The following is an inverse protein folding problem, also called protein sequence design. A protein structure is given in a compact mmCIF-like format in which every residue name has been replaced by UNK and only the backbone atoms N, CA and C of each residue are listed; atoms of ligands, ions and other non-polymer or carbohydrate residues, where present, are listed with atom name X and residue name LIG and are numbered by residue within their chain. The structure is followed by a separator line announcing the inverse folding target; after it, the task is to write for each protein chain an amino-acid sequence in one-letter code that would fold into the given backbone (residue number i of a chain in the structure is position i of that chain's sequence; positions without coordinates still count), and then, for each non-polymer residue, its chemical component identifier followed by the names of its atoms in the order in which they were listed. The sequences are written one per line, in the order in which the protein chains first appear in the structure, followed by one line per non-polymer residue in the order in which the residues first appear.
data_IF_917931130136
#
_entry.id   IF_917931130136
#
_cell.length_a   1.000
_cell.length_b   1.000
_cell.length_c   1.000
_cell.angle_alpha   90.00
_cell.angle_beta   90.00
_cell.angle_gamma   90.00
#
_symmetry.space_group_name_H-M   'P 1'
#
loop_
_entity.id
_entity.type
_entity.pdbx_description
1 polymer ?
#
# COMPACT_ATOMS: atom_id res chain seq x y z
N UNK A 1 6.14 35.40 -36.36
CA UNK A 1 5.86 35.91 -38.17
C UNK A 1 6.69 34.78 -38.84
N UNK A 2 6.13 33.71 -39.59
CA UNK A 2 6.85 32.82 -40.14
C UNK A 2 7.93 33.59 -41.28
N UNK A 3 8.87 32.96 -40.69
CA UNK A 3 9.86 33.52 -42.12
C UNK A 3 9.71 32.78 -43.81
N UNK A 4 9.99 33.64 -44.83
CA UNK A 4 9.89 33.26 -46.04
C UNK A 4 10.30 31.75 -46.68
N UNK A 5 11.29 31.52 -45.59
CA UNK A 5 11.37 30.18 -45.93
C UNK A 5 10.99 28.83 -45.78
N UNK A 6 9.57 28.94 -44.62
CA UNK A 6 8.79 27.79 -44.36
C UNK A 6 8.37 27.89 -45.70
N UNK A 7 7.87 28.43 -46.55
CA UNK A 7 6.81 28.47 -47.49
C UNK A 7 7.55 27.58 -48.61
N UNK A 8 9.11 27.17 -49.08
CA UNK A 8 9.60 26.90 -49.81
C UNK A 8 10.15 25.23 -49.78
N UNK A 9 9.93 24.80 -47.69
CA UNK A 9 10.05 23.12 -47.69
C UNK A 9 8.70 22.19 -47.90
N UNK A 10 8.91 20.97 -48.09
CA UNK A 10 7.87 20.18 -48.46
C UNK A 10 7.84 19.59 -46.97
N UNK A 11 6.70 19.39 -46.56
CA UNK A 11 5.98 18.72 -45.65
C UNK A 11 7.01 17.71 -44.27
N UNK A 12 7.86 17.14 -45.17
CA UNK A 12 8.89 16.26 -44.63
C UNK A 12 9.96 16.98 -43.81
N UNK A 13 10.40 17.75 -44.58
CA UNK A 13 11.16 18.78 -44.46
C UNK A 13 11.52 19.95 -43.45
N UNK A 14 10.34 20.00 -43.52
CA UNK A 14 9.50 21.73 -42.62
C UNK A 14 9.77 20.41 -41.43
N UNK A 15 8.84 19.38 -41.32
CA UNK A 15 8.74 18.86 -39.99
C UNK A 15 10.09 18.03 -39.14
N UNK A 16 11.22 17.75 -39.96
CA UNK A 16 12.36 17.63 -39.74
C UNK A 16 12.97 18.50 -39.17
N UNK A 17 12.89 19.54 -39.87
CA UNK A 17 13.55 21.49 -38.91
C UNK A 17 12.61 21.55 -37.12
N UNK A 18 11.44 21.32 -37.71
CA UNK A 18 10.94 21.73 -36.45
C UNK A 18 11.43 20.54 -35.38
N UNK A 19 11.20 19.80 -35.68
CA UNK A 19 12.15 18.67 -34.36
C UNK A 19 13.26 19.27 -34.16
N UNK A 20 14.28 19.87 -34.75
CA UNK A 20 15.55 20.03 -34.40
C UNK A 20 15.68 21.08 -33.08
N UNK A 21 17.03 20.70 -32.43
CA UNK A 21 17.38 21.84 -30.99
C UNK A 21 16.76 23.22 -31.03
N UNK A 22 15.94 23.48 -30.60
CA UNK A 22 14.82 25.11 -30.51
C UNK A 22 14.11 25.13 -31.61
N UNK A 23 13.62 23.98 -32.04
CA UNK A 23 12.42 24.00 -33.37
C UNK A 23 10.93 23.53 -31.76
N UNK A 24 9.96 24.05 -32.50
CA UNK A 24 8.76 23.90 -32.21
C UNK A 24 8.03 22.46 -31.73
N UNK A 25 8.58 21.64 -32.40
CA UNK A 25 8.43 20.14 -32.40
C UNK A 25 8.98 19.34 -31.21
N UNK A 26 10.28 19.94 -30.84
CA UNK A 26 11.13 19.56 -30.14
C UNK A 26 10.68 19.93 -28.46
N UNK A 27 9.86 19.10 -28.23
CA UNK A 27 9.62 19.23 -26.47
C UNK A 27 8.94 17.98 -26.06
N UNK A 28 9.16 17.65 -24.51
CA UNK A 28 9.38 16.76 -23.89
C UNK A 28 7.56 15.71 -24.53
N UNK A 29 6.63 17.04 -24.38
CA UNK A 29 5.41 16.51 -24.82
C UNK A 29 5.67 15.35 -26.10
N UNK A 30 5.82 16.37 -26.90
CA UNK A 30 6.14 15.31 -28.27
C UNK A 30 7.11 14.44 -28.00
N UNK A 31 8.27 13.54 -27.61
CA UNK A 31 9.24 13.36 -27.39
C UNK A 31 8.51 12.04 -26.87
N UNK A 32 7.05 12.02 -25.90
CA UNK A 32 6.39 11.12 -24.62
C UNK A 32 5.80 10.25 -25.35
N UNK A 33 5.31 11.56 -26.25
CA UNK A 33 4.06 10.97 -27.57
C UNK A 33 4.83 9.94 -28.44
N UNK A 34 6.17 10.24 -29.20
CA UNK A 34 7.07 9.13 -30.07
C UNK A 34 7.44 8.37 -28.99
N UNK A 35 8.09 8.21 -28.38
CA UNK A 35 8.22 7.12 -27.49
C UNK A 35 7.42 5.87 -27.23
N UNK A 36 5.95 6.28 -27.07
CA UNK A 36 4.75 5.36 -27.06
C UNK A 36 4.33 4.92 -28.13
N UNK A 37 4.44 5.80 -28.74
CA UNK A 37 4.11 5.52 -30.59
C UNK A 37 5.40 3.93 -30.66
N UNK A 38 6.44 4.31 -30.63
CA UNK A 38 7.56 3.35 -30.96
C UNK A 38 7.88 1.75 -29.70
N UNK A 39 6.96 1.99 -29.06
CA UNK A 39 7.09 1.71 -27.39
C UNK A 39 7.81 0.07 -27.65
N UNK A 40 7.44 -0.64 -28.35
CA UNK A 40 7.40 -1.83 -28.70
C UNK A 40 8.98 -2.37 -29.29
N UNK A 41 9.31 -1.25 -29.69
CA UNK A 41 10.95 -1.43 -30.40
C UNK A 41 11.79 -0.75 -29.73
N UNK A 42 11.50 -0.35 -27.98
CA UNK A 42 12.33 -0.20 -27.33
C UNK A 42 12.83 -1.28 -26.60
N UNK A 43 13.94 -1.40 -25.83
CA UNK A 43 14.85 -2.12 -25.24
C UNK A 43 14.05 -1.90 -23.35
N UNK A 44 14.32 -2.85 -22.88
CA UNK A 44 13.77 -2.97 -21.03
C UNK A 44 14.68 -1.56 -20.73
N UNK A 45 15.65 -1.34 -20.87
CA UNK A 45 16.26 -0.55 -20.16
C UNK A 45 15.90 0.78 -20.36
N UNK A 46 15.37 1.37 -21.86
CA UNK A 46 14.86 2.57 -22.26
C UNK A 46 13.49 2.51 -21.72
N UNK A 47 12.58 1.39 -21.64
CA UNK A 47 11.38 0.89 -20.85
C UNK A 47 11.69 1.19 -19.58
N UNK A 48 12.32 1.41 -19.04
CA UNK A 48 12.61 1.36 -17.72
C UNK A 48 12.53 2.67 -17.35
N UNK A 49 13.78 3.64 -17.83
CA UNK A 49 14.34 4.87 -17.96
C UNK A 49 13.03 5.85 -17.94
N UNK A 50 12.26 5.51 -19.00
CA UNK A 50 10.67 5.92 -19.64
C UNK A 50 9.94 6.42 -18.30
N UNK A 51 9.37 5.06 -17.94
CA UNK A 51 8.78 5.33 -16.94
C UNK A 51 9.24 5.97 -15.41
N UNK A 52 10.47 5.56 -15.30
CA UNK A 52 10.93 6.51 -13.86
C UNK A 52 10.78 8.00 -14.25
N UNK A 53 10.76 8.24 -15.66
CA UNK A 53 10.73 9.80 -15.89
C UNK A 53 9.14 10.76 -16.09
N UNK A 54 7.98 9.10 -16.68
CA UNK A 54 7.28 9.71 -16.47
C UNK A 54 6.19 10.20 -15.26
N UNK A 55 6.49 10.03 -14.23
CA UNK A 55 5.75 9.93 -13.30
C UNK A 55 6.07 11.79 -12.75
N UNK A 56 7.03 12.37 -13.44
CA UNK A 56 7.14 13.60 -12.97
C UNK A 56 6.86 14.53 -14.35
N UNK A 57 6.27 13.58 -15.63
CA UNK A 57 5.54 14.38 -16.87
C UNK A 57 3.88 14.34 -16.73
N UNK A 58 3.60 13.22 -16.02
CA UNK A 58 2.26 13.24 -16.27
C UNK A 58 1.30 14.38 -15.78
N UNK A 59 1.67 15.71 -15.14
CA UNK A 59 0.76 16.92 -15.47
C UNK A 59 1.13 18.00 -16.69
N UNK A 60 1.90 17.31 -17.19
CA UNK A 60 1.98 17.92 -18.79
C UNK A 60 0.85 17.71 -19.72
N UNK A 61 0.35 16.32 -19.55
CA UNK A 61 -0.28 15.92 -20.67
C UNK A 61 -1.82 16.41 -20.31
N UNK A 62 -2.81 16.44 -21.25
CA UNK A 62 -4.06 16.52 -21.09
C UNK A 62 -4.72 15.05 -19.86
N UNK A 63 -6.01 15.17 -19.82
CA UNK A 63 -6.18 14.00 -18.95
C UNK A 63 -6.70 13.02 -20.13
N UNK A 64 -7.05 13.66 -20.78
CA UNK A 64 -7.81 12.72 -22.52
C UNK A 64 -6.58 11.86 -23.10
N UNK A 65 -5.45 12.38 -23.05
CA UNK A 65 -3.90 11.59 -23.67
C UNK A 65 -3.58 11.03 -22.46
N UNK A 66 -3.37 11.40 -21.30
CA UNK A 66 -3.13 10.76 -20.04
C UNK A 66 -3.61 9.55 -19.72
N UNK A 67 -5.40 9.44 -20.11
CA UNK A 67 -6.58 8.21 -20.08
C UNK A 67 -6.10 7.34 -21.16
N UNK A 68 -6.49 8.08 -22.23
CA UNK A 68 -6.13 6.97 -23.69
C UNK A 68 -5.53 6.82 -24.54
N UNK A 69 -4.18 7.42 -23.57
CA UNK A 69 -2.92 6.84 -24.57
C UNK A 69 -1.97 6.19 -23.64
N UNK A 70 -1.92 6.97 -22.64
CA UNK A 70 -0.60 6.75 -21.79
C UNK A 70 -0.95 5.53 -20.76
N UNK A 71 -1.98 5.72 -20.24
CA UNK A 71 -2.44 4.49 -19.31
C UNK A 71 -2.57 3.08 -20.09
N UNK A 72 -3.46 3.00 -21.37
CA UNK A 72 -3.36 1.53 -21.90
C UNK A 72 -1.73 1.00 -22.08
N UNK A 73 -0.80 1.51 -22.41
CA UNK A 73 0.36 1.55 -22.59
C UNK A 73 1.08 1.40 -21.76
N UNK A 74 0.99 2.03 -20.45
CA UNK A 74 1.46 1.43 -19.14
C UNK A 74 1.10 -0.26 -18.53
N UNK A 75 -0.14 -0.56 -18.77
CA UNK A 75 -0.91 -1.26 -18.44
C UNK A 75 -0.44 -2.67 -19.26
N UNK A 76 0.01 -2.86 -20.41
CA UNK A 76 -0.02 -3.71 -21.59
C UNK A 76 1.60 -3.97 -21.69
N UNK A 77 2.34 -2.60 -21.01
CA UNK A 77 3.93 -3.00 -20.36
C UNK A 77 3.85 -3.46 -19.28
N UNK A 78 3.04 -3.59 -18.19
CA UNK A 78 3.27 -4.44 -16.49
C UNK A 78 2.41 -5.81 -17.21
N UNK A 79 1.50 -5.74 -18.13
CA UNK A 79 0.93 -7.34 -18.50
C UNK A 79 1.64 -8.43 -19.30
N UNK A 80 2.94 -7.76 -19.86
CA UNK A 80 3.47 -8.34 -21.23
C UNK A 80 5.01 -8.19 -20.55
N UNK A 81 5.78 -7.18 -19.64
CA UNK A 81 7.19 -6.72 -19.22
C UNK A 81 7.37 -6.74 -18.14
N UNK A 82 8.91 -6.65 -17.93
CA UNK A 82 9.31 -6.50 -16.90
C UNK A 82 9.27 -4.75 -16.24
N UNK A 83 8.12 -4.31 -16.27
CA UNK A 83 8.06 -2.74 -15.52
C UNK A 83 8.25 -2.86 -14.50
N UNK A 84 8.05 -3.82 -13.38
CA UNK A 84 8.61 -4.23 -11.78
C UNK A 84 7.63 -3.01 -11.03
N UNK A 85 8.15 -2.23 -10.54
CA UNK A 85 7.67 -1.43 -9.37
C UNK A 85 7.48 -0.19 -9.77
N UNK A 86 8.43 0.62 -11.20
CA UNK A 86 8.06 1.44 -11.80
C UNK A 86 7.11 1.88 -11.81
N UNK A 87 5.88 1.20 -12.68
CA UNK A 87 4.77 1.56 -12.86
C UNK A 87 3.81 1.83 -12.55
N UNK A 88 4.02 1.41 -10.76
CA UNK A 88 2.93 1.62 -9.58
C UNK A 88 2.65 2.82 -9.40
N UNK A 89 3.52 4.11 -9.29
CA UNK A 89 3.40 6.14 -9.40
C UNK A 89 2.53 6.26 -10.33
N UNK A 90 2.90 5.74 -11.51
CA UNK A 90 2.54 6.42 -12.83
C UNK A 90 1.39 5.45 -13.10
N UNK A 91 0.55 4.12 -12.46
CA UNK A 91 -0.44 4.01 -12.61
C UNK A 91 -1.79 4.49 -11.73
N UNK A 92 -0.79 4.58 -10.65
CA UNK A 92 -2.31 5.07 -9.46
C UNK A 92 -2.35 6.85 -10.08
N UNK A 93 -1.28 7.81 -9.98
CA UNK A 93 -1.65 8.43 -10.66
C UNK A 93 -2.52 9.04 -11.58
N UNK A 94 -2.49 8.19 -12.58
CA UNK A 94 -3.81 8.07 -14.04
C UNK A 94 -4.95 7.40 -13.12
N UNK A 95 -5.10 6.52 -12.60
CA UNK A 95 -6.05 5.95 -11.69
C UNK A 95 -7.14 6.72 -11.21
N UNK A 96 -6.64 7.96 -10.93
CA UNK A 96 -7.52 9.17 -10.39
C UNK A 96 -8.29 9.67 -11.35
N UNK A 97 -7.88 9.48 -12.79
CA UNK A 97 -8.62 10.30 -13.89
C UNK A 97 -10.01 9.23 -14.30
N UNK A 98 -9.75 8.12 -13.62
CA UNK A 98 -10.65 6.88 -13.82
C UNK A 98 -12.04 7.32 -13.24
N UNK A 99 -13.08 6.75 -13.65
CA UNK A 99 -14.69 6.76 -12.48
C UNK A 99 -14.96 5.16 -11.58
N UNK A 100 -14.83 5.19 -11.24
CA UNK A 100 -15.50 3.42 -10.51
C UNK A 100 -15.43 2.41 -11.56
N UNK A 101 -16.10 2.42 -12.36
CA UNK A 101 -16.14 1.09 -13.31
C UNK A 101 -14.78 1.07 -14.55
N UNK A 102 -14.22 2.37 -14.50
CA UNK A 102 -13.05 2.09 -15.77
C UNK A 102 -11.88 1.29 -14.88
N UNK A 103 -12.04 2.09 -13.09
CA UNK A 103 -10.64 2.32 -12.54
C UNK A 103 -10.97 0.43 -12.18
N UNK A 104 -12.29 -0.66 -11.91
CA UNK A 104 -12.12 -1.90 -11.82
C UNK A 104 -11.98 -2.62 -13.18
N UNK A 105 -12.44 -2.18 -14.55
CA UNK A 105 -12.02 -2.92 -15.87
C UNK A 105 -10.68 -2.81 -15.77
N UNK A 106 -9.87 -1.49 -15.76
CA UNK A 106 -8.22 -1.03 -16.40
C UNK A 106 -7.77 -1.88 -14.86
N UNK A 107 -7.70 -1.29 -13.73
CA UNK A 107 -6.82 -0.92 -12.52
C UNK A 107 -6.52 -2.55 -11.51
N UNK A 108 -7.77 -2.35 -11.49
CA UNK A 108 -7.82 -3.81 -10.67
C UNK A 108 -7.13 -5.42 -11.11
N UNK A 109 -7.70 -5.61 -12.26
CA UNK A 109 -6.78 -6.63 -12.75
C UNK A 109 -4.69 -6.72 -13.16
N UNK A 110 -4.20 -5.34 -12.80
CA UNK A 110 -3.19 -5.01 -12.71
C UNK A 110 -2.85 -5.14 -11.55
N UNK A 111 -3.75 -4.72 -10.52
CA UNK A 111 -3.05 -4.81 -8.75
C UNK A 111 -3.25 -6.51 -8.64
N UNK A 112 -4.12 -7.15 -9.29
CA UNK A 112 -4.37 -8.83 -8.74
C UNK A 112 -2.54 -9.18 -9.49
N UNK A 113 -2.55 -8.88 -10.68
CA UNK A 113 -1.49 -9.51 -11.14
C UNK A 113 0.22 -8.76 -10.01
N UNK A 114 0.33 -7.34 -10.10
CA UNK A 114 1.12 -6.95 -8.95
C UNK A 114 1.45 -7.31 -7.56
N UNK A 115 -0.13 -8.02 -6.88
CA UNK A 115 0.62 -9.00 -5.66
C UNK A 115 0.56 -10.54 -6.04
N UNK A 116 0.67 -10.70 -7.39
CA UNK A 116 1.05 -12.43 -7.33
C UNK A 116 2.39 -12.24 -7.96
N UNK A 117 3.32 -10.81 -7.45
CA UNK A 117 4.38 -10.99 -7.90
C UNK A 117 5.25 -11.88 -6.93
N UNK A 118 6.50 -12.20 -7.19
CA UNK A 118 7.36 -12.63 -6.12
C UNK A 118 8.30 -11.83 -6.08
N UNK A 119 8.48 -10.55 -6.80
CA UNK A 119 9.18 -9.52 -6.29
C UNK A 119 8.83 -8.69 -4.54
N UNK A 120 9.75 -8.96 -3.87
CA UNK A 120 9.93 -8.55 -2.41
C UNK A 120 9.53 -6.72 -2.51
N UNK A 121 10.47 -6.14 -3.73
CA UNK A 121 10.39 -4.58 -3.72
C UNK A 121 8.97 -4.12 -4.27
N UNK A 122 8.29 -4.94 -5.46
CA UNK A 122 6.86 -4.37 -5.60
C UNK A 122 6.20 -4.58 -4.49
N UNK A 123 6.45 -5.71 -3.87
CA UNK A 123 4.92 -5.99 -2.70
C UNK A 123 4.95 -4.98 -1.60
N UNK A 124 6.27 -4.59 -1.28
CA UNK A 124 6.60 -3.56 -0.37
C UNK A 124 5.77 -2.35 -0.92
N UNK A 125 6.13 -1.68 -2.19
CA UNK A 125 5.71 -0.59 -2.27
C UNK A 125 4.14 -0.21 -2.84
N UNK A 126 3.55 -1.90 -2.90
CA UNK A 126 2.19 -2.04 -3.16
C UNK A 126 1.27 -1.80 -1.43
N UNK A 127 2.31 -2.81 -0.77
CA UNK A 127 1.70 -2.49 0.76
C UNK A 127 1.55 -1.31 1.49
N UNK A 128 2.72 -0.47 1.01
CA UNK A 128 2.98 1.14 1.66
C UNK A 128 2.27 2.10 1.31
N UNK A 129 1.54 1.94 0.16
CA UNK A 129 0.67 2.86 -0.49
C UNK A 129 -0.90 1.73 -0.60
N UNK A 130 -1.14 0.84 0.13
CA UNK A 130 -2.58 -0.06 0.24
C UNK A 130 -3.91 1.02 0.12
N UNK A 131 -3.31 2.18 1.37
CA UNK A 131 -4.94 3.73 1.10
C UNK A 131 -5.22 3.63 -0.01
N UNK A 132 -4.29 4.05 -0.79
CA UNK A 132 -4.82 4.64 -2.09
C UNK A 132 -5.66 4.23 -2.94
N UNK A 133 -5.53 2.73 -3.03
CA UNK A 133 -6.51 1.43 -3.76
C UNK A 133 -7.47 0.83 -3.02
N UNK A 134 -6.95 0.67 -2.08
CA UNK A 134 -8.16 -0.04 -1.21
C UNK A 134 -9.89 -0.16 -1.11
N UNK A 135 -10.00 1.10 -0.99
CA UNK A 135 -11.14 1.90 -1.64
C UNK A 135 -11.83 1.42 -2.39
N UNK A 136 -11.53 1.00 -3.86
CA UNK A 136 -11.56 0.33 -4.86
C UNK A 136 -11.39 -0.88 -5.34
N UNK A 137 -11.06 -1.06 -3.72
CA UNK A 137 -11.06 -3.48 -3.83
C UNK A 137 -12.60 -3.80 -3.64
N UNK A 138 -13.28 -4.30 -3.99
CA UNK A 138 -14.42 -5.40 -3.50
C UNK A 138 -13.97 -6.36 -2.97
N UNK A 139 -14.54 -6.35 -1.68
CA UNK A 139 -14.35 -7.86 -1.00
C UNK A 139 -14.05 -8.94 -1.98
N UNK A 140 -14.89 -9.14 -2.80
CA UNK A 140 -14.84 -10.50 -3.48
C UNK A 140 -13.13 -10.97 -3.75
N UNK A 141 -12.76 -9.78 -4.72
CA UNK A 141 -11.22 -9.97 -5.09
C UNK A 141 -10.41 -9.94 -4.21
N UNK A 142 -10.67 -9.08 -2.82
CA UNK A 142 -9.48 -9.32 -2.03
C UNK A 142 -9.14 -10.47 -1.68
N UNK A 143 -10.02 -11.13 -1.35
CA UNK A 143 -10.46 -12.83 -0.68
C UNK A 143 -9.98 -13.15 -1.67
N UNK A 144 -10.14 -13.67 -2.81
CA UNK A 144 -10.22 -14.80 -3.64
C UNK A 144 -8.66 -14.60 -4.33
N UNK A 145 -8.24 -13.22 -4.76
CA UNK A 145 -7.36 -13.00 -5.65
C UNK A 145 -5.94 -12.11 -4.82
N UNK A 146 -6.20 -11.63 -3.90
CA UNK A 146 -5.13 -10.68 -3.28
C UNK A 146 -4.72 -11.15 -1.37
N UNK A 147 -5.31 -11.58 -1.18
CA UNK A 147 -5.43 -11.62 0.27
C UNK A 147 -4.08 -13.20 0.27
N UNK A 148 -4.00 -13.85 -0.45
CA UNK A 148 -3.76 -15.28 -0.01
C UNK A 148 -2.01 -14.79 -0.36
N UNK A 149 -1.37 -13.93 -1.39
CA UNK A 149 -0.45 -13.11 -1.62
C UNK A 149 0.05 -12.56 -1.09
N UNK A 150 -0.48 -11.50 -0.57
CA UNK A 150 -0.82 -10.39 1.08
C UNK A 150 -0.17 -11.39 2.18
N UNK A 151 -0.63 -12.54 2.88
CA UNK A 151 -0.60 -13.31 3.81
C UNK A 151 0.76 -13.63 3.95
N UNK A 152 1.23 -14.13 2.84
CA UNK A 152 2.83 -14.53 2.84
C UNK A 152 3.69 -13.69 3.02
N UNK A 153 3.46 -12.76 2.88
CA UNK A 153 4.13 -11.79 3.43
C UNK A 153 4.11 -11.76 5.16
N UNK A 154 3.52 -12.07 6.07
CA UNK A 154 3.79 -12.54 7.04
C UNK A 154 4.81 -13.31 7.68
N UNK A 155 5.39 -14.25 6.87
CA UNK A 155 6.07 -15.31 6.91
C UNK A 155 7.64 -15.29 6.06
N UNK A 156 7.35 -14.05 5.74
CA UNK A 156 9.00 -13.53 4.99
C UNK A 156 10.06 -13.26 5.82
N UNK A 157 11.69 -13.71 5.51
CA UNK A 157 12.35 -13.66 6.05
C UNK A 157 13.19 -11.82 5.90
N UNK A 158 12.55 -10.81 4.89
CA UNK A 158 12.94 -9.73 5.12
C UNK A 158 12.22 -9.16 5.81
N UNK A 159 12.40 -8.60 7.12
CA UNK A 159 11.65 -7.62 8.27
C UNK A 159 10.97 -6.53 7.57
N UNK A 160 11.66 -5.78 6.17
CA UNK A 160 10.33 -4.51 5.72
C UNK A 160 9.26 -5.10 5.11
N UNK A 161 9.40 -6.35 4.54
CA UNK A 161 7.98 -7.09 3.82
C UNK A 161 6.93 -7.68 4.85
N UNK A 162 7.69 -8.20 5.95
CA UNK A 162 6.44 -8.26 7.24
C UNK A 162 6.24 -7.27 7.85
N UNK A 163 6.78 -6.02 8.24
CA UNK A 163 6.38 -4.74 9.04
C UNK A 163 5.50 -4.38 7.95
N UNK A 164 5.69 -4.01 6.82
CA UNK A 164 4.60 -3.41 5.68
C UNK A 164 3.40 -4.34 5.28
N UNK A 165 3.27 -5.60 5.21
CA UNK A 165 1.95 -6.48 5.68
C UNK A 165 1.22 -6.36 7.00
N UNK A 166 1.41 -5.88 7.91
CA UNK A 166 1.10 -6.07 9.40
C UNK A 166 0.22 -4.49 8.43
N UNK A 167 1.24 -3.66 8.46
CA UNK A 167 0.33 -2.62 8.61
C UNK A 167 -0.62 -2.13 7.58
N UNK A 168 -0.33 -3.06 6.07
CA UNK A 168 -1.44 -3.20 5.52
C UNK A 168 -3.31 -3.28 5.76
N UNK A 169 -2.90 -4.68 6.88
CA UNK A 169 -4.51 -5.08 7.17
C UNK A 169 -5.08 -4.41 7.61
N UNK A 170 -4.64 -3.23 7.80
CA UNK A 170 -5.64 -1.70 8.83
C UNK A 170 -6.61 -1.54 7.51
N UNK A 171 -5.80 -1.59 6.28
CA UNK A 171 -6.89 -0.92 5.13
C UNK A 171 -7.62 -2.46 4.09
N UNK A 172 -7.47 -3.16 4.52
CA UNK A 172 -7.97 -4.40 3.97
C UNK A 172 -8.95 -5.47 5.02
N UNK A 173 -9.18 -4.58 6.30
CA UNK A 173 -9.63 -5.36 7.13
C UNK A 173 -11.54 -5.83 7.25
N UNK A 174 -11.67 -4.61 6.75
CA UNK A 174 -13.23 -4.22 6.43
C UNK A 174 -13.92 -5.27 5.48
N UNK A 175 -12.83 -5.82 4.44
CA UNK A 175 -12.82 -6.34 3.37
C UNK A 175 -12.79 -8.04 3.27
N UNK A 176 -12.32 -8.24 4.42
CA UNK A 176 -12.28 -9.60 4.74
C UNK A 176 -13.29 -10.45 5.02
N UNK A 177 -13.17 -11.91 4.84
CA UNK A 177 -14.38 -12.65 4.79
C UNK A 177 -13.81 -13.42 6.49
N UNK A 178 -14.75 -13.74 6.93
CA UNK A 178 -14.75 -14.66 8.44
C UNK A 178 -13.68 -15.55 8.67
N UNK A 179 -13.36 -16.52 7.47
CA UNK A 179 -12.09 -17.52 7.46
C UNK A 179 -10.77 -16.40 7.50
N UNK A 180 -10.68 -15.42 6.43
CA UNK A 180 -9.35 -14.51 6.49
C UNK A 180 -9.60 -13.85 7.67
N UNK A 181 -10.03 -13.09 8.02
CA UNK A 181 -10.12 -12.35 9.31
C UNK A 181 -9.76 -12.95 10.41
N UNK A 182 -10.81 -14.21 11.52
CA UNK A 182 -10.89 -14.44 12.32
C UNK A 182 -9.79 -15.93 12.58
N UNK A 183 -9.78 -16.22 11.87
CA UNK A 183 -8.77 -17.44 11.84
C UNK A 183 -7.21 -17.66 11.20
N UNK A 184 -7.55 -17.19 10.01
CA UNK A 184 -5.78 -16.80 9.51
C UNK A 184 -4.97 -15.77 10.02
N UNK A 185 -5.67 -14.39 9.71
CA UNK A 185 -4.55 -13.37 10.47
C UNK A 185 -5.00 -13.25 11.58
N UNK A 186 -5.96 -13.83 12.32
CA UNK A 186 -5.08 -14.11 14.24
C UNK A 186 -4.56 -14.28 14.29
N UNK A 187 -3.65 -15.41 13.69
CA UNK A 187 -2.94 -16.71 13.28
C UNK A 187 -1.67 -15.97 13.33
N UNK A 188 -1.53 -15.17 12.73
CA UNK A 188 -0.22 -14.53 11.87
C UNK A 188 0.11 -13.53 12.77
N UNK A 189 -1.12 -12.24 12.86
CA UNK A 189 -0.71 -11.40 13.85
C UNK A 189 -0.63 -12.03 15.51
N UNK A 190 -0.70 -13.19 16.43
CA UNK A 190 -0.72 -13.27 16.83
C UNK A 190 0.85 -13.86 17.07
N UNK A 191 1.47 -14.92 15.73
CA UNK A 191 2.89 -14.72 15.91
C UNK A 191 3.87 -14.15 15.90
N UNK A 192 3.17 -13.06 15.02
CA UNK A 192 4.72 -11.93 14.94
C UNK A 192 4.46 -11.14 16.14
N UNK A 193 3.41 -10.98 16.69
CA UNK A 193 3.24 -9.88 18.49
C UNK A 193 4.28 -10.89 19.73
N UNK A 194 4.09 -11.83 19.32
CA UNK A 194 4.72 -12.87 20.43
C UNK A 194 6.01 -13.15 20.17
N UNK A 195 6.82 -13.57 18.86
CA UNK A 195 7.73 -13.88 18.90
C UNK A 195 9.04 -13.51 17.15
N UNK A 196 8.07 -12.17 16.70
CA UNK A 196 8.98 -11.41 15.96
C UNK A 196 10.78 -10.80 16.61
N UNK A 197 11.68 -11.25 16.32
CA UNK A 197 12.59 -10.86 16.43
C UNK A 197 12.49 -9.26 16.84
N UNK A 198 11.91 -8.02 15.72
CA UNK A 198 12.26 -7.38 15.27
C UNK A 198 10.79 -6.77 16.52
N UNK A 199 11.38 -5.58 17.09
CA UNK A 199 10.32 -5.04 18.69
C UNK A 199 9.29 -4.22 17.59
N UNK A 200 9.73 -3.39 16.67
CA UNK A 200 8.60 -2.54 15.60
C UNK A 200 7.67 -3.70 15.12
N UNK A 201 7.80 -4.66 14.69
CA UNK A 201 6.71 -5.39 13.86
C UNK A 201 5.94 -6.47 15.14
N UNK A 202 6.32 -6.38 16.35
CA UNK A 202 5.59 -6.84 17.64
C UNK A 202 5.27 -5.15 17.76
N UNK A 203 5.35 -4.59 17.51
CA UNK A 203 4.63 -3.14 18.44
C UNK A 203 3.34 -2.66 17.55
N UNK A 204 4.00 -3.07 16.04
CA UNK A 204 3.60 -3.04 14.94
C UNK A 204 1.77 -4.01 14.59
N UNK A 205 2.22 -5.12 15.29
CA UNK A 205 0.94 -6.53 15.86
C UNK A 205 0.11 -5.83 16.51
N UNK A 206 0.24 -5.23 17.73
CA UNK A 206 -0.52 -5.33 18.66
C UNK A 206 -1.13 -3.29 17.95
N UNK A 207 -0.86 -2.81 17.06
CA UNK A 207 -1.67 -1.20 16.64
C UNK A 207 -2.58 -2.03 15.74
N UNK A 208 -2.23 -2.78 14.80
CA UNK A 208 -2.64 -3.37 13.94
C UNK A 208 -3.98 -3.93 14.41
N UNK A 209 -3.93 -5.16 15.57
CA UNK A 209 -5.32 -5.51 16.40
C UNK A 209 -6.60 -4.32 16.98
N UNK A 210 -5.82 -3.51 17.10
CA UNK A 210 -6.50 -2.66 17.90
C UNK A 210 -7.08 -1.67 17.13
N UNK A 211 -6.37 -1.71 15.97
CA UNK A 211 -6.94 -0.73 14.97
C UNK A 211 -8.08 -1.61 14.15
N UNK A 212 -8.24 -2.90 14.21
CA UNK A 212 -8.59 -3.70 13.03
C UNK A 212 -9.83 -4.56 14.23
N UNK A 213 -10.12 -3.94 15.74
CA UNK A 213 -10.63 -4.55 16.48
C UNK A 213 -12.33 -4.49 16.66
N UNK A 214 -12.88 -3.73 15.42
CA UNK A 214 -14.27 -3.86 15.86
C UNK A 214 -14.62 -4.63 14.57
N UNK A 215 -13.74 -5.02 13.42
CA UNK A 215 -14.17 -6.03 12.55
C UNK A 215 -13.84 -7.88 12.90
N UNK A 216 -13.33 -7.73 13.84
CA UNK A 216 -13.36 -9.18 14.66
C UNK A 216 -14.94 -9.58 15.19
N UNK A 217 -14.79 -10.83 14.82
CA UNK A 217 -16.26 -11.76 14.98
C UNK A 217 -16.48 -10.98 16.75
N UNK A 218 -17.27 -10.74 17.05
CA UNK A 218 -17.95 -10.13 18.81
C UNK A 218 -18.08 -11.44 19.87
N UNK A 219 -17.91 -12.60 19.30
CA UNK A 219 -17.62 -14.03 19.81
C UNK A 219 -16.37 -14.41 20.75
N UNK A 220 -15.45 -13.94 20.12
CA UNK A 220 -13.73 -14.29 19.77
C UNK A 220 -12.69 -12.87 20.44
N UNK A 221 -13.94 -11.76 20.01
CA UNK A 221 -12.84 -10.03 20.22
C UNK A 221 -12.34 -9.59 21.70
N UNK A 222 -13.43 -10.44 22.79
CA UNK A 222 -12.84 -9.79 23.75
C UNK A 222 -12.12 -10.78 24.06
N UNK A 223 -11.37 -12.27 24.15
CA UNK A 223 -10.92 -12.83 24.46
C UNK A 223 -9.63 -12.87 23.79
N UNK A 224 -9.72 -12.23 22.06
CA UNK A 224 -8.11 -12.06 21.97
C UNK A 224 -7.70 -10.49 21.72
N UNK A 225 -8.33 -9.76 22.17
CA UNK A 225 -7.54 -8.29 22.31
C UNK A 225 -7.25 -8.61 23.99
N UNK A 226 -8.35 -8.77 24.46
CA UNK A 226 -7.49 -8.94 25.92
C UNK A 226 -6.09 -9.71 26.06
N UNK A 227 -5.77 -11.20 25.30
CA UNK A 227 -4.90 -11.67 25.35
C UNK A 227 -3.77 -11.32 24.56
N UNK A 228 -3.92 -10.58 23.70
CA UNK A 228 -3.00 -9.64 23.21
C UNK A 228 -2.27 -8.59 23.61
N UNK A 229 -3.52 -7.50 24.31
CA UNK A 229 -2.90 -6.81 24.77
C UNK A 229 -2.51 -6.96 26.46
N UNK A 230 -2.74 -7.81 26.82
CA UNK A 230 -2.08 -8.36 28.24
C UNK A 230 -0.56 -8.60 28.47
N UNK A 231 -0.32 -9.45 26.84
CA UNK A 231 0.93 -10.06 26.88
C UNK A 231 1.63 -9.06 26.06
N UNK A 232 1.34 -7.69 25.45
CA UNK A 232 1.97 -7.06 24.77
C UNK A 232 2.48 -5.37 25.74
N UNK A 233 1.67 -5.97 27.22
CA UNK A 233 2.03 -4.93 27.97
C UNK A 233 3.61 -5.81 28.83
N UNK A 234 3.69 -6.95 28.60
CA UNK A 234 4.74 -7.23 29.41
C UNK A 234 6.35 -7.45 28.34
N UNK A 235 6.06 -7.29 27.00
CA UNK A 235 7.38 -6.58 25.83
C UNK A 235 8.65 -5.92 26.70
N UNK A 236 9.87 -6.81 26.23
CA UNK A 236 10.96 -5.52 26.82
C UNK A 236 10.71 -4.21 26.02
N UNK A 237 10.27 -4.25 24.63
CA UNK A 237 9.95 -3.01 24.31
C UNK A 237 9.26 -2.11 24.65
N UNK A 238 9.59 -1.06 25.10
CA UNK A 238 8.47 0.10 25.89
C UNK A 238 7.26 0.66 24.72
N UNK A 239 8.00 0.41 23.05
CA UNK A 239 6.61 1.24 22.10
C UNK A 239 5.70 0.24 22.13
N UNK A 240 6.04 -0.71 22.42
CA UNK A 240 4.95 -2.33 22.39
C UNK A 240 4.32 -2.38 23.39
N UNK A 241 5.00 -1.58 24.71
CA UNK A 241 3.90 -1.86 26.06
C UNK A 241 2.89 -0.54 26.04
N UNK A 242 3.24 0.34 25.63
CA UNK A 242 2.61 1.91 25.55
C UNK A 242 1.61 1.60 24.09
N UNK A 243 1.76 1.32 23.12
CA UNK A 243 1.08 0.36 21.67
C UNK A 243 -0.42 -0.37 22.63
N UNK A 244 0.12 -1.61 23.45
CA UNK A 244 -1.06 -2.05 24.19
C UNK A 244 -1.81 -1.43 25.29
N UNK A 245 -1.36 -0.30 25.89
CA UNK A 245 -1.96 0.30 26.98
C UNK A 245 -2.88 1.07 25.86
N UNK A 246 -2.74 1.87 24.94
CA UNK A 246 -3.28 2.62 23.76
C UNK A 246 -4.21 1.70 23.14
N UNK A 247 -4.12 0.74 22.78
CA UNK A 247 -4.84 -0.39 22.40
C UNK A 247 -6.15 -0.48 22.92
N UNK A 248 -5.61 -1.18 24.59
CA UNK A 248 -6.91 -1.17 25.51
C UNK A 248 -7.83 -0.55 25.40
N UNK A 249 -7.26 1.08 25.48
CA UNK A 249 -8.36 2.22 25.56
C UNK A 249 -9.12 2.21 24.63
N UNK A 250 -8.69 2.42 23.52
CA UNK A 250 -9.21 2.35 22.33
C UNK A 250 -10.46 1.34 21.73
N UNK A 251 -10.23 0.51 22.23
CA UNK A 251 -11.22 -1.01 22.77
C UNK A 251 -12.29 -1.14 23.85
N UNK A 252 -12.01 -0.35 24.62
CA UNK A 252 -12.76 -0.26 26.08
C UNK A 252 -13.95 -0.92 25.65
N UNK A 253 -14.93 -0.41 25.06
CA UNK A 253 -16.07 -0.55 24.83
C UNK A 253 -16.29 -2.08 24.54
N UNK A 254 -15.42 -3.05 24.09
CA UNK A 254 -15.84 -4.56 23.77
C UNK A 254 -15.05 -5.45 25.75
N UNK A 255 -15.41 -4.93 26.15
CA UNK A 255 -14.68 -5.13 27.77
C UNK A 255 -16.19 -5.39 28.42
N UNK A 256 -16.26 -6.49 29.11
CA UNK A 256 -17.39 -6.43 30.60
C UNK A 256 -16.57 -6.20 31.80
N UNK A 257 -17.15 -5.91 32.49
CA UNK A 257 -16.75 -5.25 33.95
C UNK A 257 -15.92 -6.59 34.56
N UNK A 258 -15.95 -7.37 34.46
CA UNK A 258 -15.64 -8.72 35.12
C UNK A 258 -14.15 -8.87 34.34
N UNK A 259 -14.09 -8.64 33.16
CA UNK A 259 -12.68 -9.22 32.36
C UNK A 259 -11.82 -7.51 33.13
N UNK A 260 -12.44 -6.42 33.10
CA UNK A 260 -11.87 -5.61 33.06
C UNK A 260 -11.01 -5.46 34.68
N UNK A 261 -11.89 -5.77 35.32
CA UNK A 261 -11.38 -6.12 37.01
C UNK A 261 -10.27 -7.39 37.12
N UNK A 262 -11.02 -8.18 36.71
CA UNK A 262 -10.07 -9.95 37.04
C UNK A 262 -8.73 -9.95 35.81
N UNK A 263 -8.34 -9.12 34.55
CA UNK A 263 -7.53 -9.42 33.83
C UNK A 263 -6.86 -8.29 33.43
N UNK A 264 -7.68 -7.10 33.27
CA UNK A 264 -6.94 -5.45 32.30
C UNK A 264 -6.90 -5.36 33.55
N UNK A 265 -7.04 -4.62 34.63
CA UNK A 265 -6.64 -4.13 35.59
C UNK A 265 -5.42 -4.62 36.20
N UNK A 266 -5.58 -6.28 36.97
CA UNK A 266 -4.21 -6.25 37.36
C UNK A 266 -3.59 -6.71 36.60
N UNK A 267 -3.44 -6.65 34.94
CA UNK A 267 -2.11 -6.46 34.10
C UNK A 267 -1.85 -4.90 33.76
N UNK A 268 -2.33 -3.89 34.06
CA UNK A 268 -1.79 -2.91 34.02
C UNK A 268 -0.96 -1.68 34.95
N UNK A 269 -1.44 -2.63 36.37
CA UNK A 269 -0.97 -2.22 38.12
C UNK A 269 0.53 -2.45 37.79
N UNK A 270 1.04 -3.81 37.37
CA UNK A 270 2.62 -3.40 37.29
C UNK A 270 3.18 -1.97 36.12
N UNK A 271 2.51 -1.49 35.28
CA UNK A 271 2.92 -0.77 34.05
C UNK A 271 2.61 0.85 34.58
N UNK A 272 1.80 1.20 35.47
CA UNK A 272 2.29 2.04 35.98
C UNK A 272 3.37 2.37 37.21
N UNK A 273 3.93 1.60 37.06
CA UNK A 273 5.21 1.84 37.65
C UNK A 273 6.26 1.48 37.16
N UNK A 274 6.21 1.66 35.58
CA UNK A 274 7.26 1.19 34.41
C UNK A 274 8.66 2.09 34.38
N UNK A 275 9.34 1.78 33.99
CA UNK A 275 11.00 1.91 34.33
C UNK A 275 11.11 3.22 33.51
N UNK A 276 10.24 3.27 32.27
CA UNK A 276 10.38 4.32 31.18
C UNK A 276 8.84 5.02 31.15
N UNK A 277 9.45 6.48 31.75
CA UNK A 277 8.30 7.68 31.64
C UNK A 277 7.59 7.65 30.91
N UNK A 278 7.28 7.08 29.45
CA UNK A 278 6.59 7.41 28.41
C UNK A 278 5.49 6.39 28.48
N UNK A 279 5.97 5.46 29.21
CA UNK A 279 4.98 4.20 29.57
C UNK A 279 4.09 4.65 30.68
N UNK A 280 4.89 5.01 31.69
CA UNK A 280 3.97 5.51 33.03
C UNK A 280 3.09 6.73 32.56
N UNK A 281 3.85 7.93 31.73
CA UNK A 281 2.85 9.00 31.24
C UNK A 281 2.28 8.88 30.70
N UNK A 282 1.76 7.81 29.93
CA UNK A 282 0.75 7.56 29.00
C UNK A 282 -1.05 8.10 29.02
N UNK A 283 -1.28 8.84 28.40
CA UNK A 283 -2.23 9.74 28.44
C UNK A 283 -3.56 9.21 29.39
N UNK A 284 -3.63 7.88 29.04
CA UNK A 284 -4.95 7.30 29.91
C UNK A 284 -4.87 7.20 31.70
N UNK A 285 -3.61 6.90 32.30
CA UNK A 285 -3.49 7.55 33.56
C UNK A 285 -3.60 9.13 34.30
N UNK A 286 -3.70 9.97 33.18
CA UNK A 286 -3.92 11.39 33.92
C UNK A 286 -5.46 11.46 33.93
N UNK A 287 -6.37 10.88 34.36
CA UNK A 287 -7.31 11.29 35.59
C UNK A 287 -7.34 13.06 35.71
#
# INVERSE_FOLDING_TARGET
MATNRAAKLNTEELLRELRQAGGFFKNRYVDTLLFLDEFQLKDAHEKKIFFAELKNELDFFPDNIAKYRILPKLIHSYEYGDAGSQVLTPLFRLGRLLDEDEYQLRIVPCLCKLFSSPDRATRVKLLERIDEFAPHLMPQIVNERIYKNVASGFMDTNPAVRESTVKAMVSLADKLDNQNLNIDLMRHLARLQGADDQPGIRTNATICLGKIGCYIDPTYRQQILISAFTRALKDPFPPARMAAILALSATQQYYSLVEVANRIVPALSPVTCDREKQVTYCKIFKV
#
